data_IF_096166788414
#
_entry.id   IF_096166788414
#
_cell.length_a   1.000
_cell.length_b   1.000
_cell.length_c   1.000
_cell.angle_alpha   90.00
_cell.angle_beta   90.00
_cell.angle_gamma   90.00
#
_symmetry.space_group_name_H-M   'P 1'
#
loop_
_entity.id
_entity.type
_entity.pdbx_description
1 polymer ?
#
# COMPACT_ATOMS: atom_id res chain seq x y z
N UNK A 1 2.56 -18.39 -10.67
CA UNK A 1 2.22 -18.51 -9.37
C UNK A 1 1.05 -17.63 -8.69
N UNK A 2 0.45 -18.66 -7.44
CA UNK A 2 -0.85 -18.14 -6.67
C UNK A 2 -0.27 -18.19 -5.50
N UNK A 3 -0.51 -16.57 -5.27
CA UNK A 3 -0.02 -16.38 -3.88
C UNK A 3 -1.92 -15.92 -3.09
N UNK A 4 -2.19 -16.93 -2.41
CA UNK A 4 -3.27 -16.45 -1.53
C UNK A 4 -3.49 -15.73 -0.51
N UNK A 5 -4.84 -15.07 -0.63
CA UNK A 5 -4.81 -13.70 0.33
C UNK A 5 -4.43 -14.16 1.81
N UNK A 6 -4.46 -14.92 2.77
CA UNK A 6 -3.87 -15.50 3.83
C UNK A 6 -2.84 -15.16 3.71
N UNK A 7 -1.86 -15.05 3.19
CA UNK A 7 -0.29 -14.92 2.43
C UNK A 7 -0.25 -13.45 2.65
N UNK A 8 -1.09 -12.74 1.83
CA UNK A 8 -0.68 -11.45 2.00
C UNK A 8 -1.19 -10.45 3.20
N UNK A 9 -2.04 -11.54 3.97
CA UNK A 9 -2.65 -10.40 5.29
C UNK A 9 -1.06 -11.01 6.07
N UNK A 10 -0.60 -12.09 5.91
CA UNK A 10 0.29 -11.82 7.00
C UNK A 10 1.60 -11.18 6.69
N UNK A 11 1.75 -10.97 5.05
CA UNK A 11 3.02 -10.04 4.68
C UNK A 11 2.56 -8.39 5.25
N UNK A 12 1.26 -8.25 5.17
CA UNK A 12 0.63 -6.62 5.75
C UNK A 12 1.01 -6.65 7.29
N UNK A 13 0.90 -7.60 8.09
CA UNK A 13 0.91 -7.31 9.54
C UNK A 13 2.20 -7.51 9.66
N UNK A 14 2.93 -8.05 8.97
CA UNK A 14 4.28 -8.05 9.70
C UNK A 14 5.24 -6.73 8.66
N UNK A 15 5.05 -5.96 7.80
CA UNK A 15 5.15 -4.39 7.58
C UNK A 15 4.62 -3.55 8.47
N UNK A 16 3.72 -3.82 9.27
CA UNK A 16 3.20 -2.12 9.94
C UNK A 16 3.90 -2.49 11.79
N UNK A 17 3.85 -1.25 12.66
CA UNK A 17 3.48 -0.53 12.17
C UNK A 17 3.74 0.38 11.09
N UNK A 18 3.89 1.00 10.47
CA UNK A 18 4.24 1.86 9.07
C UNK A 18 3.72 3.44 8.86
N UNK A 19 5.45 4.51 8.91
CA UNK A 19 4.46 5.95 9.04
C UNK A 19 4.93 6.01 7.26
N UNK A 20 3.65 7.02 7.50
CA UNK A 20 3.87 7.80 5.93
C UNK A 20 4.51 8.93 5.47
N UNK A 21 5.07 8.33 4.89
CA UNK A 21 5.80 9.64 4.00
C UNK A 21 5.43 10.75 3.76
N UNK A 22 4.99 11.68 4.66
CA UNK A 22 4.48 13.38 4.08
C UNK A 22 5.12 14.16 4.02
N UNK A 23 6.75 13.84 3.30
CA UNK A 23 7.62 15.01 3.18
C UNK A 23 7.50 15.60 2.05
N UNK A 24 7.06 15.18 1.17
CA UNK A 24 6.22 15.62 -0.14
C UNK A 24 5.18 16.72 0.18
N UNK A 25 4.13 17.08 1.38
CA UNK A 25 3.51 17.14 1.48
C UNK A 25 3.75 18.60 2.28
N UNK A 26 3.87 19.74 1.91
CA UNK A 26 4.23 21.39 3.16
C UNK A 26 3.35 21.72 3.81
N UNK A 27 1.57 21.29 3.39
CA UNK A 27 0.66 21.53 3.91
C UNK A 27 0.72 20.58 5.28
N UNK A 28 1.06 19.71 5.40
CA UNK A 28 1.09 18.73 6.38
C UNK A 28 2.33 18.49 7.28
N UNK A 29 2.28 19.08 8.51
CA UNK A 29 3.14 18.47 9.69
C UNK A 29 2.70 17.32 10.62
N UNK A 30 3.39 16.92 11.36
CA UNK A 30 3.52 16.35 12.69
C UNK A 30 3.66 14.53 11.75
N UNK A 31 2.93 13.67 11.94
CA UNK A 31 3.81 12.08 12.07
C UNK A 31 2.23 11.25 11.78
N UNK A 32 2.32 10.65 11.06
CA UNK A 32 0.78 9.70 10.69
C UNK A 32 1.47 8.32 10.57
N UNK A 33 0.67 7.73 11.26
CA UNK A 33 1.48 5.67 11.23
C UNK A 33 0.19 4.83 11.12
N UNK A 34 0.17 4.79 10.13
CA UNK A 34 -0.90 3.01 10.14
C UNK A 34 -0.78 2.37 11.26
N UNK A 35 -1.11 2.09 11.98
CA UNK A 35 -0.88 1.05 13.17
C UNK A 35 -1.49 -0.52 12.52
N UNK A 36 -2.42 -0.36 11.92
CA UNK A 36 -3.25 -1.88 12.04
C UNK A 36 -3.96 -1.70 10.18
N UNK A 37 -4.25 -2.99 9.47
CA UNK A 37 -4.60 -3.22 8.61
C UNK A 37 -5.18 -4.70 8.69
N UNK A 38 -6.70 -4.62 8.50
CA UNK A 38 -7.48 -5.71 8.86
C UNK A 38 -8.57 -6.27 7.58
N UNK A 39 -9.05 -7.29 7.28
CA UNK A 39 -9.98 -7.88 6.44
C UNK A 39 -9.12 -7.45 5.67
N UNK A 40 -8.73 -8.03 4.83
CA UNK A 40 -8.11 -7.72 3.52
C UNK A 40 -8.83 -8.61 2.88
N UNK A 41 -9.47 -8.55 1.59
CA UNK A 41 -10.31 -9.29 0.71
C UNK A 41 -9.39 -9.10 -0.63
N UNK A 42 -9.31 -10.11 -1.23
CA UNK A 42 -8.82 -9.72 -3.01
C UNK A 42 -10.63 -10.25 -3.66
N UNK A 43 -10.89 -9.34 -3.95
CA UNK A 43 -12.20 -9.49 -4.71
C UNK A 43 -12.19 -8.75 -6.17
N UNK A 44 -13.26 -8.83 -6.99
CA UNK A 44 -13.33 -7.60 -8.45
C UNK A 44 -12.68 -6.78 -8.67
N UNK A 45 -11.00 -7.54 -9.01
CA UNK A 45 -10.03 -7.22 -9.61
C UNK A 45 -8.78 -5.89 -8.58
N UNK A 46 -9.86 -6.25 -7.19
CA UNK A 46 -9.22 -4.85 -6.02
C UNK A 46 -8.63 -6.18 -4.87
N UNK A 47 -7.67 -4.85 -4.48
CA UNK A 47 -7.89 -4.86 -2.95
C UNK A 47 -8.34 -4.67 -1.86
N UNK A 48 -9.16 -4.63 -0.87
CA UNK A 48 -10.36 -4.09 0.28
C UNK A 48 -9.94 -4.65 1.41
N UNK A 49 -9.97 -3.40 2.39
CA UNK A 49 -9.16 -3.67 4.01
C UNK A 49 -9.77 -2.62 4.71
N UNK A 50 -9.67 -2.71 6.41
CA UNK A 50 -9.95 -1.97 6.96
C UNK A 50 -8.45 -1.46 7.93
N UNK A 51 -7.89 -0.53 7.86
CA UNK A 51 -6.92 0.10 8.18
C UNK A 51 -7.40 1.48 9.49
N UNK A 52 -6.34 1.44 10.54
CA UNK A 52 -6.49 2.13 11.33
C UNK A 52 -4.81 3.01 11.28
N UNK A 53 -5.11 4.02 11.57
CA UNK A 53 -3.87 5.53 11.60
C UNK A 53 -4.17 6.02 13.13
N UNK A 54 -2.92 6.05 13.77
CA UNK A 54 -2.57 7.69 15.01
C UNK A 54 -2.02 8.52 13.91
N UNK A 55 -1.81 9.76 14.52
CA UNK A 55 -1.39 10.89 13.77
C UNK A 55 -0.89 11.75 15.18
N UNK A 56 0.33 12.15 15.12
CA UNK A 56 1.02 12.38 15.98
C UNK A 56 1.73 14.19 15.73
N UNK A 57 1.16 14.95 16.72
CA UNK A 57 1.33 16.22 16.58
C UNK A 57 1.03 16.90 15.04
N UNK A 58 -0.56 16.17 14.75
CA UNK A 58 -1.00 16.55 13.31
C UNK A 58 -1.06 18.25 13.24
N UNK A 59 -0.60 19.15 12.20
CA UNK A 59 -1.07 20.49 11.83
C UNK A 59 -1.05 20.30 10.39
N UNK A 60 -2.10 20.80 10.21
CA UNK A 60 -2.42 21.58 8.27
C UNK A 60 -1.91 22.45 8.26
N UNK A 61 -1.43 23.54 7.08
CA UNK A 61 -0.78 24.72 6.64
C UNK A 61 -2.03 24.91 5.53
N UNK A 62 -2.65 25.88 5.83
CA UNK A 62 -3.90 26.22 5.04
C UNK A 62 -4.03 27.72 4.67
N UNK A 63 -4.26 28.17 3.60
CA UNK A 63 -4.75 29.78 2.90
C UNK A 63 -5.96 29.74 3.23
N UNK A 64 -6.53 31.04 4.25
CA UNK A 64 -7.64 31.85 4.15
C UNK A 64 -7.55 32.92 4.15
N UNK A 65 -8.53 33.48 2.94
CA UNK A 65 -7.86 34.99 2.73
C UNK A 65 -6.78 35.82 2.05
N UNK A 66 -5.98 34.73 1.46
CA UNK A 66 -4.20 35.25 1.65
C UNK A 66 -3.75 35.19 2.80
N UNK A 67 -4.07 34.87 3.82
CA UNK A 67 -3.19 34.20 5.11
C UNK A 67 -3.15 32.96 5.08
N UNK A 68 -1.99 32.71 5.48
CA UNK A 68 -1.35 31.36 5.54
C UNK A 68 -1.61 31.11 7.20
N UNK A 69 -2.41 30.13 7.61
CA UNK A 69 -2.75 29.86 8.89
C UNK A 69 -2.20 28.39 9.00
N UNK A 70 -2.00 27.98 9.95
CA UNK A 70 -1.37 26.69 11.14
C UNK A 70 -2.44 26.54 11.99
N UNK A 71 -2.80 25.62 11.36
CA UNK A 71 -4.30 24.37 12.02
C UNK A 71 -3.66 23.55 12.94
N UNK A 72 -3.25 23.50 14.15
CA UNK A 72 -2.77 22.49 14.92
C UNK A 72 -4.30 21.42 15.53
N UNK A 73 -4.06 20.33 14.17
CA UNK A 73 -5.06 18.97 14.89
C UNK A 73 -4.77 18.14 15.63
N UNK A 74 -3.79 18.46 16.40
CA UNK A 74 -2.90 17.52 17.57
C UNK A 74 -2.83 16.03 17.14
N UNK A 75 -2.93 15.19 18.21
CA UNK A 75 -3.28 13.48 18.16
C UNK A 75 -4.96 13.23 17.44
N UNK A 76 -4.61 12.33 16.59
CA UNK A 76 -6.23 11.77 16.16
C UNK A 76 -5.63 10.30 15.70
N UNK A 77 -6.77 9.63 16.07
CA UNK A 77 -6.96 8.08 15.62
C UNK A 77 -7.83 8.03 15.18
N UNK A 78 -7.73 7.46 13.62
CA UNK A 78 -9.10 7.23 12.66
C UNK A 78 -9.04 5.96 12.13
N UNK A 79 -10.06 5.35 11.58
CA UNK A 79 -10.21 4.03 11.04
C UNK A 79 -11.10 4.15 9.66
N UNK A 80 -10.38 3.91 8.54
CA UNK A 80 -11.41 3.88 7.00
C UNK A 80 -10.99 2.50 6.58
N UNK A 81 -12.24 2.33 5.86
CA UNK A 81 -12.16 1.08 4.73
C UNK A 81 -11.61 1.55 3.75
N UNK A 82 -10.65 0.97 2.63
CA UNK A 82 -9.91 1.18 1.75
C UNK A 82 -10.51 0.02 0.12
N UNK A 83 -10.83 0.38 -0.47
CA UNK A 83 -10.06 -0.05 -1.80
C UNK A 83 -8.91 0.31 -2.59
N UNK A 84 -8.28 -0.67 -2.81
CA UNK A 84 -6.98 -0.16 -3.45
C UNK A 84 -6.68 -0.97 -5.34
N UNK A 85 -6.77 -0.15 -6.12
CA UNK A 85 -6.67 -0.52 -7.40
C UNK A 85 -5.01 -1.26 -7.38
N UNK A 86 -4.77 -2.25 -8.24
CA UNK A 86 -3.67 -3.29 -8.14
C UNK A 86 -3.29 -3.27 -9.64
N UNK A 87 -2.07 -2.31 -10.03
CA UNK A 87 -1.17 -2.02 -11.50
C UNK A 87 -0.25 -2.39 -11.91
N UNK A 88 0.31 -3.48 -12.30
CA UNK A 88 1.70 -3.79 -12.68
C UNK A 88 2.24 -3.32 -14.17
N UNK A 89 2.99 -3.17 -13.91
CA UNK A 89 3.69 -2.61 -14.77
C UNK A 89 4.95 -3.07 -15.91
N UNK A 90 5.08 -4.19 -16.90
CA UNK A 90 6.13 -4.67 -17.20
C UNK A 90 7.50 -4.04 -17.53
N UNK A 91 7.63 -3.43 -17.76
CA UNK A 91 8.70 -2.27 -18.23
C UNK A 91 9.60 -2.04 -17.08
N UNK A 92 8.75 -1.15 -15.82
CA UNK A 92 9.69 -0.99 -14.74
C UNK A 92 9.59 -1.96 -14.01
N UNK A 93 8.81 -3.28 -13.79
CA UNK A 93 8.71 -4.47 -13.19
C UNK A 93 8.04 -4.00 -11.68
N UNK A 94 7.20 -2.96 -11.99
CA UNK A 94 6.69 -2.14 -10.73
C UNK A 94 5.31 -2.76 -10.69
N UNK A 95 4.97 -2.92 -9.31
CA UNK A 95 3.49 -3.18 -9.05
C UNK A 95 3.18 -1.83 -8.18
N UNK A 96 2.12 -1.38 -8.58
CA UNK A 96 1.58 -0.14 -8.03
C UNK A 96 0.27 0.08 -7.37
N UNK A 97 0.56 0.21 -6.05
CA UNK A 97 -0.73 -0.23 -5.07
C UNK A 97 -1.26 1.64 -4.89
N UNK A 98 -2.33 1.70 -5.55
CA UNK A 98 -3.44 3.08 -5.31
C UNK A 98 -4.72 2.66 -4.36
N UNK A 99 -4.59 3.18 -3.48
CA UNK A 99 -5.89 2.88 -2.15
C UNK A 99 -6.18 4.26 -2.64
N UNK A 100 -7.87 3.81 -2.29
CA UNK A 100 -8.81 5.07 -2.60
C UNK A 100 -10.04 4.75 -1.20
N UNK A 101 -10.01 5.73 -0.22
CA UNK A 101 -10.79 5.40 0.66
C UNK A 101 -12.21 6.05 0.85
N UNK A 102 -12.81 4.47 0.68
CA UNK A 102 -14.03 4.24 0.47
C UNK A 102 -15.33 5.32 1.41
N UNK A 103 -14.81 4.61 2.81
CA UNK A 103 -15.71 5.09 3.97
C UNK A 103 -14.72 5.84 5.12
N UNK A 104 -14.89 6.50 6.32
CA UNK A 104 -14.19 6.47 7.21
C UNK A 104 -15.13 7.09 8.31
N UNK A 105 -14.70 6.17 9.23
CA UNK A 105 -14.99 6.36 11.15
C UNK A 105 -14.10 6.91 11.84
N UNK A 106 -15.06 8.47 12.21
CA UNK A 106 -13.89 9.20 13.21
C UNK A 106 -14.79 9.18 14.45
N UNK A 107 -13.72 8.54 15.56
CA UNK A 107 -13.75 9.27 16.92
C UNK A 107 -13.59 10.16 17.61
N UNK A 108 -14.60 11.15 16.87
CA UNK A 108 -14.31 12.65 17.49
C UNK A 108 -15.24 14.08 17.01
N UNK A 109 -14.91 14.99 17.37
CA UNK A 109 -15.84 16.60 16.90
C UNK A 109 -15.28 16.71 15.87
N UNK A 110 -16.00 17.88 14.95
CA UNK A 110 -15.21 18.84 14.14
C UNK A 110 -14.10 18.58 12.95
N UNK A 111 -12.95 18.71 13.76
CA UNK A 111 -11.71 17.87 13.34
C UNK A 111 -11.47 16.71 12.59
N UNK A 112 -12.25 16.16 12.81
CA UNK A 112 -12.73 15.18 11.76
C UNK A 112 -12.85 14.89 10.59
N UNK A 113 -13.56 16.03 10.44
CA UNK A 113 -14.24 16.26 8.84
C UNK A 113 -12.73 16.98 7.78
N UNK A 114 -11.84 17.34 8.61
CA UNK A 114 -10.52 17.65 8.15
C UNK A 114 -9.65 17.10 7.56
N UNK A 115 -9.45 16.21 8.85
CA UNK A 115 -8.38 15.34 8.83
C UNK A 115 -9.00 14.24 7.28
N UNK A 116 -10.56 14.16 7.50
CA UNK A 116 -10.54 13.17 6.23
C UNK A 116 -10.30 13.69 5.19
N UNK A 117 -10.50 14.70 4.70
CA UNK A 117 -10.02 15.45 3.48
C UNK A 117 -8.57 15.50 3.74
N UNK A 118 -7.35 15.33 4.39
CA UNK A 118 -6.26 15.06 4.79
C UNK A 118 -5.95 13.85 3.86
N UNK A 119 -6.28 12.64 4.26
CA UNK A 119 -6.03 11.41 4.39
C UNK A 119 -6.45 11.04 2.90
N UNK A 120 -7.71 11.58 2.50
CA UNK A 120 -8.31 11.38 1.11
C UNK A 120 -6.90 11.88 0.24
N UNK A 121 -6.38 12.72 0.79
CA UNK A 121 -5.51 13.78 -0.03
C UNK A 121 -4.34 13.00 -0.23
N UNK A 122 -3.68 12.37 1.01
CA UNK A 122 -2.32 11.29 0.95
C UNK A 122 -2.04 10.17 0.43
N UNK A 123 -3.52 9.76 0.71
CA UNK A 123 -3.44 7.95 0.31
C UNK A 123 -3.88 8.18 -1.02
N UNK A 124 -5.07 8.76 -1.40
CA UNK A 124 -6.05 8.43 -2.93
C UNK A 124 -5.31 9.26 -4.00
N UNK A 125 -3.81 9.90 -3.90
CA UNK A 125 -3.32 10.64 -4.59
C UNK A 125 -2.28 10.13 -5.05
N UNK A 126 -1.62 9.01 -4.62
CA UNK A 126 -0.43 7.95 -4.67
C UNK A 126 -0.84 7.06 -5.12
N UNK A 127 0.18 6.53 -5.56
CA UNK A 127 0.29 5.17 -6.31
C UNK A 127 1.50 4.71 -5.54
N UNK A 128 1.92 3.50 -4.96
CA UNK A 128 2.48 2.79 -4.15
C UNK A 128 3.63 1.94 -4.57
N UNK A 129 4.90 1.70 -5.06
CA UNK A 129 5.55 1.19 -5.98
C UNK A 129 5.82 0.15 -5.27
N UNK A 130 5.11 -1.20 -5.60
CA UNK A 130 6.54 -2.12 -5.26
C UNK A 130 7.31 -2.78 -6.38
N UNK A 131 8.59 -3.24 -6.41
CA UNK A 131 9.41 -3.69 -7.06
C UNK A 131 9.03 -5.36 -6.81
N UNK A 132 9.05 -5.93 -8.01
CA UNK A 132 8.76 -7.58 -8.04
C UNK A 132 10.42 -7.78 -8.90
N UNK A 133 11.63 -7.27 -8.67
CA UNK A 133 12.87 -7.36 -9.57
C UNK A 133 13.19 -8.52 -9.20
N UNK A 134 13.10 -9.13 -7.82
CA UNK A 134 13.98 -10.24 -6.77
C UNK A 134 13.15 -11.14 -6.86
N UNK A 135 12.86 -11.88 -7.49
CA UNK A 135 12.20 -13.28 -7.12
C UNK A 135 13.44 -14.18 -7.01
N UNK A 136 13.62 -14.76 -5.90
CA UNK A 136 15.15 -15.48 -6.32
C UNK A 136 14.79 -16.82 -7.02
N UNK A 137 15.72 -17.31 -7.86
CA UNK A 137 15.67 -18.38 -8.87
C UNK A 137 15.41 -19.63 -8.19
N UNK A 138 14.79 -20.62 -8.73
CA UNK A 138 14.57 -22.20 -8.35
C UNK A 138 15.88 -22.44 -8.64
N UNK A 139 16.45 -23.34 -7.79
CA UNK A 139 17.50 -24.06 -7.86
C UNK A 139 17.11 -25.44 -8.07
N UNK A 140 17.51 -25.83 -9.47
CA UNK A 140 17.62 -27.56 -9.33
C UNK A 140 18.50 -28.35 -9.34
N UNK A 141 18.63 -29.22 -8.75
CA UNK A 141 19.90 -30.30 -8.67
C UNK A 141 19.74 -31.04 -10.02
N UNK A 142 20.50 -31.50 -10.88
CA UNK A 142 20.71 -32.57 -11.68
C UNK A 142 22.19 -33.51 -11.65
N UNK A 143 21.93 -34.89 -12.24
CA UNK A 143 23.19 -35.29 -11.36
C UNK A 143 24.63 -34.97 -11.81
N UNK A 144 24.24 -33.98 -12.74
CA UNK A 144 25.97 -33.17 -13.10
C UNK A 144 26.39 -31.85 -12.84
N UNK A 145 25.15 -30.79 -12.74
CA UNK A 145 25.02 -29.75 -12.61
C UNK A 145 23.97 -29.21 -11.69
N UNK A 146 24.07 -27.80 -11.12
CA UNK A 146 22.91 -27.11 -10.91
C UNK A 146 22.33 -26.65 -11.81
N UNK A 147 20.92 -26.44 -12.00
CA UNK A 147 20.65 -25.02 -13.01
C UNK A 147 19.64 -23.88 -12.34
N UNK A 148 19.70 -23.32 -12.26
CA UNK A 148 19.38 -21.82 -12.13
C UNK A 148 18.26 -21.60 -12.86
N UNK A 149 16.82 -21.53 -12.48
CA UNK A 149 15.29 -21.35 -13.32
C UNK A 149 14.75 -19.82 -12.68
N UNK A 150 15.37 -18.85 -12.99
CA UNK A 150 15.11 -17.44 -13.26
C UNK A 150 13.41 -17.25 -13.73
N UNK A 151 12.44 -16.49 -12.98
CA UNK A 151 11.28 -16.19 -13.14
C UNK A 151 11.33 -14.78 -13.51
N UNK A 152 10.73 -14.25 -14.66
CA UNK A 152 10.35 -13.03 -14.89
C UNK A 152 8.77 -12.96 -14.62
N UNK A 153 8.44 -11.84 -14.00
CA UNK A 153 6.98 -11.61 -13.76
C UNK A 153 6.57 -10.92 -14.87
N UNK A 154 5.45 -11.63 -15.95
CA UNK A 154 4.96 -10.77 -16.97
C UNK A 154 3.48 -9.92 -16.52
N UNK A 155 2.89 -10.41 -15.84
CA UNK A 155 1.60 -9.90 -15.50
C UNK A 155 1.39 -10.43 -13.73
N UNK A 156 0.59 -9.23 -13.44
CA UNK A 156 -0.07 -9.68 -12.10
C UNK A 156 -1.48 -9.13 -12.37
N UNK A 157 -2.08 -9.97 -11.65
CA UNK A 157 -3.88 -10.22 -11.44
C UNK A 157 -4.33 -10.48 -10.49
N UNK A 158 -5.15 -9.70 -9.56
CA UNK A 158 -6.00 -9.57 -8.54
C UNK A 158 -7.26 -10.91 -8.85
N UNK A 159 -7.56 -12.10 -8.23
CA UNK A 159 -8.71 -12.61 -8.71
C UNK A 159 -9.33 -13.07 -6.84
N UNK A 160 -10.60 -13.42 -7.15
CA UNK A 160 -11.04 -13.65 -5.78
C UNK A 160 -10.24 -15.06 -4.83
N UNK A 161 -9.70 -13.59 -3.73
CA UNK A 161 -8.87 -14.38 -2.81
C UNK A 161 -7.76 -15.19 -3.25
N UNK A 162 -6.80 -14.17 -3.80
CA UNK A 162 -5.43 -14.25 -4.31
C UNK A 162 -4.96 -13.52 -5.74
N UNK A 163 -3.94 -13.10 -5.19
CA UNK A 163 -2.96 -12.43 -6.68
C UNK A 163 -2.43 -13.62 -7.27
N UNK A 164 -2.40 -13.03 -8.68
CA UNK A 164 -1.40 -14.31 -9.71
C UNK A 164 -1.18 -13.76 -10.40
N UNK A 165 0.38 -14.21 -10.22
CA UNK A 165 1.33 -14.01 -11.05
C UNK A 165 1.68 -14.71 -12.47
N UNK A 166 2.05 -13.92 -13.65
CA UNK A 166 2.11 -15.21 -14.60
C UNK A 166 3.60 -14.45 -14.63
N UNK A 167 4.38 -15.88 -14.75
CA UNK A 167 5.91 -16.11 -15.04
C UNK A 167 6.44 -16.37 -16.23
N UNK A 168 7.18 -16.02 -16.53
CA UNK A 168 8.34 -16.60 -17.84
C UNK A 168 9.26 -16.96 -17.28
N UNK A 169 9.67 -18.06 -17.23
CA UNK A 169 11.15 -19.03 -16.84
C UNK A 169 12.02 -18.85 -18.02
N UNK A 170 13.24 -18.28 -17.71
CA UNK A 170 14.21 -18.46 -18.50
C UNK A 170 15.46 -19.72 -17.40
N UNK A 171 16.29 -20.42 -18.13
CA UNK A 171 17.25 -20.94 -17.72
C UNK A 171 18.58 -20.69 -17.86
N UNK A 172 19.85 -20.45 -17.02
CA UNK A 172 20.78 -20.23 -16.85
C UNK A 172 21.62 -21.88 -16.85
N UNK A 173 22.84 -21.73 -17.13
CA UNK A 173 23.97 -22.87 -16.30
C UNK A 173 24.88 -22.07 -15.58
N UNK A 174 25.41 -22.40 -14.44
CA UNK A 174 26.25 -21.99 -14.05
C UNK A 174 27.90 -22.55 -14.05
#
# INVERSE_FOLDING_TARGET
LKIPQPVIADLVQKSLPMQLDTSDYQMIGGIITIQRITDIQLKDGALFAKAWIDGSNVSINTEIAGHQLRLNVGNARLSFNLRSEIRYVQGSRLLYIRPEITEMHTSGNQSADQLQGLLASLLSSREYPLSLENLSPLTVNTINKQLLIHMNVEHVLVKPGKLVLRLSPHISEQ
#
